data_IF_218572691590
#
_entry.id   IF_218572691590
#
_cell.length_a   1.000
_cell.length_b   1.000
_cell.length_c   1.000
_cell.angle_alpha   90.00
_cell.angle_beta   90.00
_cell.angle_gamma   90.00
#
_symmetry.space_group_name_H-M   'P 1'
#
loop_
_entity.id
_entity.type
_entity.pdbx_description
1 polymer ?
#
# COMPACT_ATOMS: atom_id res chain seq x y z
N UNK A 1 -18.23 3.29 8.33
CA UNK A 1 -18.20 4.46 7.18
C UNK A 1 -16.95 4.68 6.19
N UNK A 2 -17.26 4.73 4.95
CA UNK A 2 -16.60 4.99 3.78
C UNK A 2 -16.33 6.30 3.62
N UNK A 3 -15.22 6.74 2.94
CA UNK A 3 -15.14 8.32 2.30
C UNK A 3 -14.59 7.96 0.85
N UNK A 4 -15.12 9.32 0.26
CA UNK A 4 -15.16 9.53 -1.25
C UNK A 4 -13.87 9.92 -1.75
N UNK A 5 -13.77 10.06 -3.18
CA UNK A 5 -12.51 10.59 -3.11
C UNK A 5 -12.77 12.60 -3.63
N UNK A 6 -14.38 12.69 -3.67
CA UNK A 6 -14.78 14.17 -3.67
C UNK A 6 -14.19 14.90 -2.09
N UNK A 7 -14.31 14.32 -1.23
CA UNK A 7 -14.28 14.32 0.45
C UNK A 7 -12.29 14.47 0.46
N UNK A 8 -11.89 14.02 -0.02
CA UNK A 8 -10.64 13.90 -0.30
C UNK A 8 -10.01 15.39 -0.66
N UNK A 9 -10.61 15.54 -1.58
CA UNK A 9 -10.11 16.64 -2.36
C UNK A 9 -9.74 18.16 -1.42
N UNK A 10 -10.11 18.27 -0.35
CA UNK A 10 -9.23 19.39 0.55
C UNK A 10 -8.75 19.41 1.29
N UNK A 11 -7.79 17.65 1.48
CA UNK A 11 -6.96 17.30 1.94
C UNK A 11 -5.46 17.29 1.29
N UNK A 12 -4.28 17.32 1.29
CA UNK A 12 -3.44 17.07 0.56
C UNK A 12 -2.74 15.56 0.63
N UNK A 13 -2.68 15.39 -0.95
CA UNK A 13 -2.37 14.01 -1.10
C UNK A 13 -1.07 13.80 -0.82
N UNK A 14 -0.69 12.61 -0.40
CA UNK A 14 0.88 12.37 -0.07
C UNK A 14 0.88 11.31 -0.85
N UNK A 15 2.03 11.16 -1.48
CA UNK A 15 2.54 9.71 -3.29
C UNK A 15 4.17 9.78 -2.77
N UNK A 16 4.15 8.69 -2.98
CA UNK A 16 5.39 7.96 -3.12
C UNK A 16 6.24 8.09 -4.38
N UNK A 17 7.23 8.69 -4.93
CA UNK A 17 8.19 8.89 -6.09
C UNK A 17 8.42 7.75 -6.47
N UNK A 18 7.77 6.97 -7.55
CA UNK A 18 8.41 5.77 -8.26
C UNK A 18 9.37 5.85 -9.40
N UNK A 19 9.60 7.33 -9.89
CA UNK A 19 10.84 7.25 -10.90
C UNK A 19 9.59 7.22 -12.14
N UNK A 20 10.45 7.46 -13.09
CA UNK A 20 10.39 7.83 -14.32
C UNK A 20 9.84 6.65 -15.26
N UNK A 21 10.18 5.38 -15.20
CA UNK A 21 10.58 4.58 -15.28
C UNK A 21 9.49 3.11 -15.19
N UNK A 22 8.47 3.49 -14.02
CA UNK A 22 7.87 2.90 -13.79
C UNK A 22 5.99 2.67 -14.46
N UNK A 23 6.13 1.86 -14.68
CA UNK A 23 4.47 1.57 -15.81
C UNK A 23 3.13 2.00 -14.62
N UNK A 24 2.24 2.29 -14.94
CA UNK A 24 1.22 2.62 -14.06
C UNK A 24 0.93 0.75 -13.75
N UNK A 25 1.03 -0.07 -14.50
CA UNK A 25 0.94 -1.61 -13.75
C UNK A 25 1.94 -2.01 -12.70
N UNK A 26 2.63 -1.20 -12.52
CA UNK A 26 3.48 -1.66 -11.50
C UNK A 26 4.00 -0.88 -10.26
N UNK A 27 2.85 0.19 -10.41
CA UNK A 27 2.46 1.36 -9.21
C UNK A 27 2.04 1.11 -7.99
N UNK A 28 2.88 1.22 -6.88
CA UNK A 28 2.30 0.13 -5.45
C UNK A 28 1.14 1.69 -4.45
N UNK A 29 0.82 2.47 -5.59
CA UNK A 29 -0.31 3.14 -5.16
C UNK A 29 -1.35 3.05 -6.09
N UNK A 30 -2.62 2.31 -5.67
CA UNK A 30 -3.80 2.93 -6.43
C UNK A 30 -4.11 4.19 -6.59
N UNK A 31 -4.81 4.03 -7.66
CA UNK A 31 -4.70 5.71 -8.10
C UNK A 31 -4.31 7.10 -8.40
N UNK A 32 -2.70 5.98 -8.68
CA UNK A 32 -1.62 6.81 -8.39
C UNK A 32 -1.49 7.81 -9.99
N UNK A 33 -2.41 7.74 -10.64
CA UNK A 33 -2.34 8.32 -12.00
C UNK A 33 -3.42 10.03 -11.99
N UNK A 34 -4.16 9.75 -10.88
CA UNK A 34 -5.26 10.82 -10.47
C UNK A 34 -4.19 12.16 -10.34
N UNK A 35 -5.01 13.17 -10.63
CA UNK A 35 -4.59 14.68 -10.49
C UNK A 35 -5.42 15.16 -8.97
N UNK A 36 -4.69 15.83 -8.45
CA UNK A 36 -4.03 16.42 -7.13
C UNK A 36 -4.85 17.48 -7.00
N UNK A 37 -5.15 17.98 -6.72
CA UNK A 37 -5.15 19.89 -6.22
C UNK A 37 -3.95 20.48 -5.45
N UNK A 38 -3.70 19.41 -4.71
CA UNK A 38 -2.44 19.38 -3.44
C UNK A 38 -1.92 17.94 -3.67
N UNK A 39 -0.83 18.41 -4.24
CA UNK A 39 -0.30 16.78 -3.57
C UNK A 39 1.56 17.26 -3.16
N UNK A 40 1.78 16.24 -2.68
CA UNK A 40 3.27 16.23 -2.56
C UNK A 40 4.09 14.51 -2.84
N UNK A 41 5.17 14.55 -3.31
CA UNK A 41 5.54 13.84 -3.74
C UNK A 41 7.03 13.59 -2.67
N UNK A 42 7.27 12.22 -2.55
CA UNK A 42 8.25 11.79 -1.90
C UNK A 42 9.28 10.63 -1.43
N UNK A 43 10.29 10.44 -1.40
CA UNK A 43 10.70 9.29 -1.89
C UNK A 43 10.86 8.14 -1.23
N UNK A 44 10.49 8.62 0.17
CA UNK A 44 10.72 7.54 1.58
C UNK A 44 9.35 7.49 2.19
N UNK A 45 8.70 6.09 2.23
CA UNK A 45 7.52 5.97 3.04
C UNK A 45 7.45 6.77 4.53
N UNK A 46 8.84 6.44 5.19
CA UNK A 46 8.47 7.13 6.51
C UNK A 46 8.30 8.66 6.78
N UNK A 47 8.74 9.52 5.64
CA UNK A 47 8.47 10.63 5.41
C UNK A 47 6.78 10.63 5.12
N UNK A 48 6.27 10.13 4.27
CA UNK A 48 5.02 10.28 3.90
C UNK A 48 4.24 10.37 5.63
N UNK A 49 4.41 9.42 6.57
CA UNK A 49 3.68 8.97 7.75
C UNK A 49 3.96 10.40 8.49
N UNK A 50 5.16 10.92 8.47
CA UNK A 50 5.19 11.82 9.35
C UNK A 50 5.02 13.43 8.73
N UNK A 51 4.94 13.49 7.65
CA UNK A 51 3.81 14.70 6.63
C UNK A 51 2.42 14.43 6.79
N UNK A 52 2.13 13.58 6.53
CA UNK A 52 0.17 13.16 7.05
C UNK A 52 0.09 13.63 7.91
N UNK A 53 0.64 13.19 9.77
CA UNK A 53 0.47 13.64 10.74
C UNK A 53 0.68 15.38 10.95
N UNK A 54 1.40 15.86 10.25
CA UNK A 54 1.98 17.19 10.11
C UNK A 54 0.74 18.27 9.47
N UNK A 55 0.27 17.99 8.30
CA UNK A 55 -0.51 18.26 7.27
C UNK A 55 -1.90 18.21 7.44
N UNK A 56 -2.26 17.30 7.97
CA UNK A 56 -3.54 16.47 8.56
C UNK A 56 -4.12 15.93 6.73
N UNK A 57 -2.89 15.35 6.15
CA UNK A 57 -2.73 14.32 4.92
C UNK A 57 -3.58 13.32 4.76
N UNK A 58 -3.60 12.68 3.43
CA UNK A 58 -3.85 11.53 3.08
C UNK A 58 -2.57 10.65 2.06
N UNK A 59 -2.92 9.47 2.52
CA UNK A 59 -2.22 8.59 1.11
C UNK A 59 -3.33 7.36 0.79
N UNK A 60 -3.42 6.99 -0.37
CA UNK A 60 -4.07 6.07 -0.68
C UNK A 60 -3.55 4.60 -0.51
N UNK A 61 -3.50 3.46 -0.32
CA UNK A 61 -3.10 2.45 0.24
C UNK A 61 -3.61 1.07 0.78
N UNK A 62 -3.15 0.19 0.33
CA UNK A 62 -3.85 -1.26 0.94
C UNK A 62 -4.68 -0.80 2.70
N UNK A 63 -4.98 -0.09 3.34
CA UNK A 63 -4.99 -0.21 4.44
C UNK A 63 -4.30 -0.59 5.81
N UNK A 64 -3.53 -1.56 5.36
CA UNK A 64 -2.47 -2.47 6.31
C UNK A 64 -1.41 -1.60 6.78
N UNK A 65 -2.52 -1.10 8.34
CA UNK A 65 -1.51 -0.02 9.56
C UNK A 65 -0.92 -0.87 10.82
N UNK A 66 0.95 -0.98 10.80
CA UNK A 66 1.15 -1.72 11.86
C UNK A 66 0.94 -0.54 12.93
N UNK A 67 -0.18 -1.09 13.83
CA UNK A 67 -0.18 -0.17 15.53
C UNK A 67 0.77 -0.26 16.09
N UNK A 68 2.00 -1.01 16.03
CA UNK A 68 3.12 -0.71 16.85
C UNK A 68 3.89 -0.13 16.09
N UNK A 69 4.13 0.27 15.19
CA UNK A 69 5.07 1.14 14.29
C UNK A 69 4.63 2.55 14.27
N UNK A 70 3.09 3.03 14.05
CA UNK A 70 2.42 4.13 13.20
C UNK A 70 1.68 4.94 14.64
N UNK A 71 1.42 4.09 15.58
CA UNK A 71 0.41 5.01 17.05
C UNK A 71 -0.79 5.40 16.43
N UNK A 72 -1.74 5.51 17.39
CA UNK A 72 -3.14 6.22 17.19
C UNK A 72 -3.46 7.44 16.09
N UNK A 73 -1.94 7.94 15.97
CA UNK A 73 -2.27 9.14 14.79
C UNK A 73 -2.68 9.25 13.34
N UNK A 74 -2.61 7.99 12.88
CA UNK A 74 -3.08 7.44 11.29
C UNK A 74 -3.91 6.39 11.63
N UNK A 75 -5.09 6.66 10.54
CA UNK A 75 -5.97 5.34 10.54
C UNK A 75 -6.49 5.37 9.59
N UNK A 76 -6.91 4.46 9.22
CA UNK A 76 -7.12 3.47 7.57
C UNK A 76 -9.01 3.92 7.65
N UNK A 77 -9.26 4.31 6.32
CA UNK A 77 -10.57 4.74 6.09
C UNK A 77 -10.80 3.64 4.90
N UNK A 78 -11.73 2.99 4.64
CA UNK A 78 -12.44 2.79 3.48
C UNK A 78 -12.54 3.64 2.84
N UNK A 79 -11.71 3.77 1.38
CA UNK A 79 -12.21 4.39 0.21
C UNK A 79 -12.89 3.89 -0.57
N UNK A 80 -14.23 4.86 -0.96
CA UNK A 80 -15.13 4.11 -1.87
C UNK A 80 -14.88 4.30 -3.71
N UNK A 81 -13.87 3.32 -3.79
CA UNK A 81 -13.83 3.12 -5.07
C UNK A 81 -14.00 1.34 -5.46
N UNK A 82 -14.46 1.50 -6.76
CA UNK A 82 -14.10 -0.28 -7.44
C UNK A 82 -12.75 -0.30 -7.81
N UNK A 83 -11.67 -0.23 -7.09
CA UNK A 83 -10.56 -0.70 -7.22
C UNK A 83 -9.57 -1.78 -6.08
N UNK A 84 -8.85 -2.35 -7.06
CA UNK A 84 -8.11 -3.62 -6.38
C UNK A 84 -6.66 -3.77 -6.57
N UNK A 85 -5.29 -4.24 -5.56
CA UNK A 85 -4.51 -3.93 -5.27
C UNK A 85 -4.20 -5.79 -5.32
N UNK A 86 -3.35 -6.16 -6.14
CA UNK A 86 -3.08 -7.81 -6.31
C UNK A 86 -1.94 -7.63 -5.90
N UNK A 87 -1.06 -8.26 -4.84
CA UNK A 87 0.33 -8.77 -4.39
C UNK A 87 0.29 -10.04 -4.71
N UNK A 88 1.37 -10.13 -5.84
CA UNK A 88 2.29 -11.43 -5.97
C UNK A 88 3.63 -11.81 -5.80
N UNK A 89 4.14 -12.89 -5.81
CA UNK A 89 5.53 -13.21 -5.81
C UNK A 89 5.94 -13.26 -6.85
N UNK A 90 7.25 -12.65 -7.21
CA UNK A 90 8.23 -13.25 -8.40
C UNK A 90 9.33 -14.09 -8.20
N UNK A 91 9.48 -15.20 -8.84
CA UNK A 91 10.44 -16.49 -8.64
C UNK A 91 10.91 -16.63 -10.13
N UNK A 92 12.33 -17.02 -10.35
CA UNK A 92 12.57 -17.30 -11.17
C UNK A 92 12.40 -18.70 -11.05
N UNK A 93 11.88 -19.40 -12.74
CA UNK A 93 11.42 -20.55 -12.74
C UNK A 93 12.36 -21.83 -12.57
N UNK A 94 13.52 -21.51 -12.74
CA UNK A 94 15.00 -22.69 -12.38
C UNK A 94 15.12 -22.72 -11.22
N UNK A 95 15.34 -21.72 -10.28
CA UNK A 95 15.31 -21.59 -8.95
C UNK A 95 14.73 -22.27 -7.77
N UNK A 96 15.13 -23.18 -6.87
CA UNK A 96 14.37 -23.72 -6.03
C UNK A 96 14.60 -22.57 -5.00
N UNK A 97 13.32 -21.86 -4.12
CA UNK A 97 13.54 -21.49 -3.13
C UNK A 97 14.47 -21.88 -1.85
N UNK A 98 14.89 -21.60 -0.99
CA UNK A 98 16.03 -21.57 0.20
C UNK A 98 14.85 -22.35 1.26
N UNK A 99 15.05 -22.35 1.73
CA UNK A 99 14.19 -23.01 3.30
C UNK A 99 13.67 -21.64 3.96
N UNK A 100 14.98 -20.63 4.19
CA UNK A 100 14.58 -19.66 4.47
C UNK A 100 13.67 -18.79 4.27
N UNK A 101 13.53 -19.10 2.40
CA UNK A 101 12.38 -18.29 1.64
C UNK A 101 10.95 -18.38 1.94
N UNK A 102 11.11 -20.50 1.71
CA UNK A 102 9.71 -21.04 1.80
C UNK A 102 9.36 -20.03 3.35
N UNK A 103 10.17 -20.53 4.46
CA UNK A 103 9.79 -19.88 5.88
C UNK A 103 9.36 -18.57 5.72
N UNK A 104 9.43 -17.89 5.24
CA UNK A 104 8.95 -16.15 4.91
C UNK A 104 7.75 -16.35 4.54
N UNK A 105 7.60 -17.03 3.35
CA UNK A 105 6.39 -16.92 2.29
C UNK A 105 5.44 -17.53 2.82
N UNK A 106 5.37 -18.49 4.15
CA UNK A 106 4.62 -19.40 4.65
C UNK A 106 4.16 -18.31 5.94
N UNK A 107 5.12 -17.56 6.72
CA UNK A 107 4.85 -16.79 7.72
C UNK A 107 3.76 -15.69 7.02
N UNK A 108 4.33 -14.95 5.56
CA UNK A 108 3.28 -14.00 4.94
C UNK A 108 2.18 -14.06 4.48
N UNK A 109 2.16 -15.70 3.61
CA UNK A 109 0.44 -15.80 3.73
C UNK A 109 -0.37 -16.11 5.07
N UNK A 110 0.38 -16.65 6.20
CA UNK A 110 -0.91 -16.21 7.41
C UNK A 110 -0.97 -15.04 7.75
N UNK A 111 -0.16 -14.40 7.87
CA UNK A 111 -0.67 -12.76 7.90
C UNK A 111 -1.29 -12.30 7.25
N UNK A 112 -1.29 -12.50 5.61
CA UNK A 112 -2.08 -12.24 4.86
C UNK A 112 -3.42 -12.23 5.39
N UNK A 113 -3.44 -13.90 5.95
CA UNK A 113 -4.89 -14.18 5.77
C UNK A 113 -5.47 -14.08 7.57
N UNK A 114 -4.75 -13.30 8.49
CA UNK A 114 -5.02 -12.82 9.63
C UNK A 114 -5.72 -11.60 9.21
N UNK A 115 -5.61 -10.85 8.35
CA UNK A 115 -6.18 -9.65 7.79
C UNK A 115 -7.41 -9.83 6.81
N UNK A 116 -7.72 -10.88 6.74
CA UNK A 116 -9.30 -11.51 6.06
C UNK A 116 -9.04 -11.56 4.66
N UNK A 117 -7.67 -11.57 4.12
CA UNK A 117 -7.43 -11.19 2.46
C UNK A 117 -7.41 -12.78 2.13
N UNK A 118 -7.89 -13.59 1.02
CA UNK A 118 -7.83 -14.72 0.15
C UNK A 118 -6.20 -14.61 -0.41
N UNK A 119 -5.59 -15.84 -0.05
CA UNK A 119 -4.40 -16.39 -1.16
C UNK A 119 -4.55 -17.30 -1.91
N UNK A 120 -4.28 -16.97 -2.86
CA UNK A 120 -4.45 -18.03 -4.59
C UNK A 120 -3.30 -18.30 -4.83
N UNK A 121 -3.37 -20.01 -4.91
CA UNK A 121 -1.99 -20.33 -6.21
C UNK A 121 -0.42 -20.27 -5.48
N UNK A 122 -0.82 -19.99 -4.24
CA UNK A 122 0.85 -20.41 -3.21
C UNK A 122 0.68 -22.05 -2.56
N UNK A 123 1.33 -22.58 -3.52
CA UNK A 123 1.43 -23.87 -2.62
C UNK A 123 2.86 -23.86 -3.36
N UNK A 124 3.98 -24.20 -1.99
CA UNK A 124 5.17 -23.80 -1.70
C UNK A 124 6.11 -25.13 -1.49
#
# INVERSE_FOLDING_TARGET
ESITLEELEDYPYLSYEQGEENSFYFSEEILSTMEHKKSIKVSDRATIFNLMVGLNGYTISSGIISSKLNDDKIVAVPLDVEDTMELGILQHDQRKLSKEAGRFLHMLKTHIQEYGFEVQNLDF
#
